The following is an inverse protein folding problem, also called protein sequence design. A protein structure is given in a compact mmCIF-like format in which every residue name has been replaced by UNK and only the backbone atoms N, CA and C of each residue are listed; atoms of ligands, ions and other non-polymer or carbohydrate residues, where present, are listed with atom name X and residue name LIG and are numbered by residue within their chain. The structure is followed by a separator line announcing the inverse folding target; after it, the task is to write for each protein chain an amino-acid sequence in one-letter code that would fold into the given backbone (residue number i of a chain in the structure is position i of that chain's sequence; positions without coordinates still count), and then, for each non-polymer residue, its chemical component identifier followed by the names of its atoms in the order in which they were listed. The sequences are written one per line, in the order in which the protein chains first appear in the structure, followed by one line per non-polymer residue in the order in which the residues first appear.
data_IF_871648493614
#
_entry.id   IF_871648493614
#
_cell.length_a   1.000
_cell.length_b   1.000
_cell.length_c   1.000
_cell.angle_alpha   90.00
_cell.angle_beta   90.00
_cell.angle_gamma   90.00
#
_symmetry.space_group_name_H-M   'P 1'
#
loop_
_entity.id
_entity.type
_entity.pdbx_description
1 polymer ?
#
# COMPACT_ATOMS: atom_id res chain seq x y z
N UNK A 1 -6.81 13.68 -8.41
CA UNK A 1 -7.86 13.52 -7.25
C UNK A 1 -7.45 14.96 -6.17
N UNK A 2 -6.47 14.52 -5.44
CA UNK A 2 -6.10 15.92 -4.33
C UNK A 2 -6.35 17.20 -4.88
N UNK A 3 -5.43 17.42 -6.11
CA UNK A 3 -5.58 18.73 -7.21
C UNK A 3 -7.16 19.04 -7.01
N UNK A 4 -7.86 17.87 -7.64
CA UNK A 4 -9.16 18.38 -8.04
C UNK A 4 -10.12 18.74 -6.67
N UNK A 5 -9.55 18.05 -5.35
CA UNK A 5 -10.44 18.88 -4.42
C UNK A 5 -10.08 20.04 -3.57
N UNK A 6 -9.21 20.22 -4.20
CA UNK A 6 -8.21 21.50 -3.15
C UNK A 6 -7.89 20.82 -1.86
N UNK A 7 -7.15 20.00 -1.79
CA UNK A 7 -7.30 18.98 -0.84
C UNK A 7 -5.42 18.48 -0.46
N UNK A 8 -5.24 18.51 0.35
CA UNK A 8 -3.68 17.99 1.28
C UNK A 8 -3.74 16.23 0.58
N UNK A 9 -2.81 15.54 -0.16
CA UNK A 9 -2.73 14.16 -0.24
C UNK A 9 -2.05 13.63 0.79
N UNK A 10 -2.75 12.35 1.05
CA UNK A 10 -1.68 11.67 1.99
C UNK A 10 -1.85 9.93 1.59
N UNK A 11 -1.11 8.98 1.38
CA UNK A 11 -0.31 7.66 0.80
C UNK A 11 0.25 7.46 2.42
N UNK A 12 -0.88 7.08 3.44
CA UNK A 12 -0.54 5.75 4.66
C UNK A 12 0.20 4.72 3.84
N UNK A 13 1.34 3.98 3.56
CA UNK A 13 1.87 2.82 3.69
C UNK A 13 1.70 2.06 4.62
N UNK A 14 1.44 0.37 4.20
CA UNK A 14 1.05 -0.36 5.29
C UNK A 14 2.27 -0.82 5.88
N UNK A 15 2.31 -1.26 7.36
CA UNK A 15 3.65 -1.62 8.14
C UNK A 15 3.63 -3.05 8.03
N UNK A 16 2.99 -3.79 6.93
CA UNK A 16 3.50 -5.34 7.04
C UNK A 16 4.18 -5.66 6.64
N UNK A 17 4.99 -6.88 6.92
CA UNK A 17 6.09 -7.36 6.35
C UNK A 17 6.02 -8.25 7.24
N UNK A 18 6.36 -9.46 5.69
CA UNK A 18 6.46 -10.51 5.84
C UNK A 18 7.07 -10.87 4.99
N UNK A 19 8.30 -12.20 5.12
CA UNK A 19 9.29 -12.14 4.53
C UNK A 19 8.82 -13.00 2.87
N UNK A 20 7.94 -13.83 2.83
CA UNK A 20 7.23 -14.53 2.01
C UNK A 20 5.62 -13.77 0.92
N UNK A 21 5.19 -12.57 1.74
CA UNK A 21 4.43 -12.00 0.80
C UNK A 21 4.68 -10.43 0.80
N UNK A 22 5.50 -9.58 1.31
CA UNK A 22 6.35 -8.34 1.77
C UNK A 22 7.62 -8.25 1.99
N UNK A 23 8.29 -8.65 1.29
CA UNK A 23 9.93 -8.79 1.40
C UNK A 23 10.45 -7.06 2.08
N UNK A 24 9.79 -6.49 1.56
CA UNK A 24 10.17 -4.75 1.76
C UNK A 24 9.95 -4.31 2.68
N UNK A 25 10.69 -3.77 3.91
CA UNK A 25 10.62 -3.19 5.08
C UNK A 25 9.74 -1.60 4.57
N UNK A 26 8.87 -1.23 5.30
CA UNK A 26 8.30 0.01 5.06
C UNK A 26 9.06 1.78 5.00
N UNK A 27 10.64 1.24 5.59
CA UNK A 27 11.35 2.74 4.78
C UNK A 27 11.51 2.24 3.41
N UNK A 28 11.99 1.31 2.93
CA UNK A 28 12.23 0.33 1.68
C UNK A 28 10.76 1.27 0.46
N UNK A 29 9.39 0.70 1.03
CA UNK A 29 8.30 0.96 0.32
C UNK A 29 8.34 2.44 0.35
N UNK A 30 8.49 3.69 1.07
CA UNK A 30 8.47 4.53 1.43
C UNK A 30 9.35 5.17 0.49
N UNK A 31 10.52 4.88 0.80
CA UNK A 31 12.09 5.27 0.08
C UNK A 31 11.56 5.33 -1.95
N UNK A 32 11.51 4.18 -2.08
CA UNK A 32 10.79 4.03 -2.91
C UNK A 32 9.55 4.65 -4.07
N UNK A 33 8.33 4.79 -3.32
CA UNK A 33 7.55 5.50 -3.75
C UNK A 33 7.64 6.90 -3.84
N UNK A 34 8.82 7.75 -2.70
CA UNK A 34 9.11 9.10 -2.45
C UNK A 34 10.06 9.72 -4.22
N UNK A 35 10.93 8.07 -4.69
CA UNK A 35 11.57 8.51 -5.80
C UNK A 35 11.11 8.52 -7.05
N UNK A 36 9.59 7.81 -6.84
CA UNK A 36 9.17 7.86 -7.99
C UNK A 36 7.51 9.00 -8.11
N UNK A 37 7.15 9.29 -7.07
CA UNK A 37 6.10 10.29 -7.43
C UNK A 37 6.91 11.84 -6.62
N UNK A 38 7.26 12.64 -7.50
CA UNK A 38 7.31 14.11 -6.91
C UNK A 38 6.10 15.16 -6.96
N UNK A 39 5.48 14.60 -5.60
CA UNK A 39 4.54 15.36 -5.56
C UNK A 39 4.69 16.48 -4.07
N UNK A 40 4.59 17.58 -4.23
CA UNK A 40 4.98 18.18 -3.27
C UNK A 40 3.87 18.64 -1.98
N UNK A 41 2.60 18.04 -2.73
CA UNK A 41 1.48 18.20 -1.68
C UNK A 41 0.96 16.68 -0.74
N UNK A 42 1.90 16.24 -1.15
CA UNK A 42 1.46 14.42 -1.22
C UNK A 42 2.38 14.08 -0.02
N UNK A 43 1.84 13.67 1.24
CA UNK A 43 2.76 13.07 2.19
C UNK A 43 2.48 11.29 2.33
N UNK A 44 3.94 11.19 2.33
CA UNK A 44 4.01 9.59 1.68
C UNK A 44 4.30 9.32 3.07
N UNK A 45 3.90 8.63 3.43
CA UNK A 45 4.20 7.54 4.84
C UNK A 45 3.79 8.77 6.46
N UNK A 46 4.00 7.61 7.70
CA UNK A 46 4.04 8.35 8.36
C UNK A 46 4.29 6.66 9.55
N UNK A 47 5.36 6.98 9.96
CA UNK A 47 5.91 6.08 10.95
C UNK A 47 4.73 5.31 12.22
N UNK A 48 4.20 7.02 12.94
CA UNK A 48 3.29 6.44 14.23
C UNK A 48 1.83 6.21 13.35
N UNK A 49 1.53 5.53 12.25
CA UNK A 49 0.35 5.41 11.89
C UNK A 49 0.26 4.19 11.12
N UNK A 50 -0.54 3.33 12.39
CA UNK A 50 0.17 1.96 11.63
C UNK A 50 -1.27 1.18 11.39
N UNK A 51 -2.73 2.02 11.69
CA UNK A 51 -3.79 1.79 11.38
C UNK A 51 -4.59 2.47 10.91
N UNK A 52 -5.63 2.25 9.58
CA UNK A 52 -6.79 3.02 9.06
C UNK A 52 -7.13 4.30 10.54
N UNK A 53 -7.47 3.75 11.39
CA UNK A 53 -8.04 4.90 12.61
C UNK A 53 -6.89 6.04 13.27
N UNK A 54 -5.55 5.11 12.97
CA UNK A 54 -4.68 5.98 13.35
C UNK A 54 -4.01 8.01 12.54
N UNK A 55 -4.19 6.80 10.78
CA UNK A 55 -4.29 7.68 10.02
C UNK A 55 -5.15 8.98 10.16
N UNK A 56 -6.87 8.07 9.84
CA UNK A 56 -7.86 9.53 10.64
C UNK A 56 -8.12 10.59 11.63
N UNK A 57 -7.01 10.00 12.81
CA UNK A 57 -7.05 11.12 13.73
C UNK A 57 -5.75 11.58 13.70
N UNK A 58 -4.84 11.20 12.92
CA UNK A 58 -4.18 12.45 12.71
C UNK A 58 -4.16 13.50 11.38
N UNK A 59 -5.30 13.11 10.41
CA UNK A 59 -5.87 13.94 9.55
C UNK A 59 -6.54 15.19 10.36
N UNK A 60 -7.06 14.62 11.23
CA UNK A 60 -8.35 15.27 12.22
C UNK A 60 -7.91 16.20 12.86
N UNK A 61 -6.80 16.01 13.67
CA UNK A 61 -5.57 16.50 14.67
C UNK A 61 -5.00 17.77 13.80
N UNK A 62 -5.02 17.93 12.68
CA UNK A 62 -4.17 18.67 11.84
C UNK A 62 -5.70 19.63 10.97
N UNK A 63 -6.83 19.91 11.67
CA UNK A 63 -7.89 20.79 11.35
C UNK A 63 -8.33 20.21 10.43
N UNK A 64 -8.81 19.48 9.65
CA UNK A 64 -9.05 18.78 8.88
C UNK A 64 -10.63 18.12 9.13
N UNK A 65 -11.79 18.89 8.22
CA UNK A 65 -12.95 18.43 8.98
C UNK A 65 -13.49 17.28 7.39
N UNK A 66 -12.66 17.11 6.29
CA UNK A 66 -13.58 16.32 4.90
C UNK A 66 -11.93 15.41 4.99
N UNK A 67 -12.43 13.94 5.15
CA UNK A 67 -11.52 13.12 4.31
C UNK A 67 -12.31 12.29 3.06
N UNK A 68 -11.27 11.60 2.26
CA UNK A 68 -11.74 10.77 1.06
C UNK A 68 -10.55 10.22 0.87
N UNK A 69 -10.76 8.79 1.53
CA UNK A 69 -10.46 7.10 1.31
C UNK A 69 -10.57 6.54 -0.15
N UNK A 70 -9.38 6.96 -0.72
CA UNK A 70 -8.81 6.07 -1.98
C UNK A 70 -8.92 4.83 -1.78
N UNK A 71 -9.86 3.39 -2.39
CA UNK A 71 -9.67 2.41 -2.09
C UNK A 71 -9.98 1.64 -3.35
N UNK A 72 -9.20 0.31 -3.37
CA UNK A 72 -9.52 -1.07 -4.51
C UNK A 72 -10.87 -1.35 -4.35
N UNK A 73 -11.78 -1.32 -5.25
CA UNK A 73 -13.36 -1.49 -5.29
C UNK A 73 -13.77 -2.35 -5.13
N UNK A 74 -12.68 -3.61 -4.71
CA UNK A 74 -13.28 -5.03 -3.52
C UNK A 74 -13.09 -4.59 -2.23
N UNK A 75 -13.07 -3.49 -1.70
CA UNK A 75 -12.67 -3.29 -0.60
C UNK A 75 -13.79 -1.57 0.17
N UNK A 76 -14.19 -0.75 -1.29
CA UNK A 76 -14.35 0.02 -1.11
C UNK A 76 -16.00 0.46 -0.25
N UNK A 77 -17.40 -0.76 -0.36
CA UNK A 77 -18.64 -0.77 0.33
C UNK A 77 -17.86 -1.28 2.00
N UNK A 78 -16.28 -1.70 1.75
CA UNK A 78 -16.20 -2.36 3.38
C UNK A 78 -15.77 -1.32 4.10
N UNK A 79 -15.37 -0.29 3.70
CA UNK A 79 -14.49 0.73 4.05
C UNK A 79 -15.64 1.70 3.96
N UNK A 80 -16.50 1.77 3.12
CA UNK A 80 -17.27 3.07 3.34
C UNK A 80 -18.49 2.43 4.69
N UNK A 81 -18.91 1.56 4.68
CA UNK A 81 -19.35 1.31 6.34
C UNK A 81 -18.51 1.12 7.27
N UNK A 82 -17.35 0.73 7.33
CA UNK A 82 -16.74 0.97 8.16
C UNK A 82 -15.97 2.76 8.81
N UNK A 83 -15.98 3.06 7.99
CA UNK A 83 -16.11 4.86 8.40
C UNK A 83 -17.27 5.54 8.67
N UNK A 84 -18.44 5.15 8.21
CA UNK A 84 -19.92 5.51 8.59
C UNK A 84 -20.23 4.97 9.74
N UNK A 85 -19.78 3.99 10.75
CA UNK A 85 -20.01 3.10 11.50
C UNK A 85 -19.58 3.96 12.69
N UNK A 86 -18.11 4.42 13.01
CA UNK A 86 -16.71 5.11 13.48
C UNK A 86 -17.33 6.57 13.29
N UNK A 87 -17.61 7.27 12.23
CA UNK A 87 -17.12 8.80 12.82
C UNK A 87 -18.00 9.09 13.00
N UNK A 88 -17.50 9.99 14.19
CA UNK A 88 -18.19 10.55 15.26
C UNK A 88 -19.26 9.69 16.13
N UNK A 89 -18.69 8.51 16.00
CA UNK A 89 -19.73 7.12 16.94
C UNK A 89 -19.02 6.70 17.85
N UNK A 90 -19.23 6.63 19.03
CA UNK A 90 -18.61 6.18 19.92
C UNK A 90 -18.11 4.66 19.78
N UNK A 91 -16.76 4.18 19.96
CA UNK A 91 -16.34 2.71 19.79
C UNK A 91 -16.91 1.71 20.80
N UNK A 92 -16.34 0.44 21.31
CA UNK A 92 -16.72 -0.49 22.08
C UNK A 92 -16.67 -0.11 23.84
N UNK A 93 -15.72 1.09 23.57
CA UNK A 93 -15.21 1.59 25.05
C UNK A 93 -16.26 2.76 25.36
N UNK A 94 -16.91 3.39 24.71
CA UNK A 94 -17.54 4.12 24.26
C UNK A 94 -17.10 5.64 24.06
N UNK A 95 -15.63 5.55 23.45
CA UNK A 95 -14.91 6.94 23.27
C UNK A 95 -15.02 6.96 21.84
N UNK A 96 -15.16 8.62 20.95
CA UNK A 96 -15.68 9.14 19.89
C UNK A 96 -13.94 8.88 19.39
N UNK A 97 -12.92 8.42 18.44
CA UNK A 97 -11.97 8.17 17.96
C UNK A 97 -11.91 9.11 16.94
N UNK A 98 -12.58 9.29 16.49
CA UNK A 98 -12.55 10.99 15.48
C UNK A 98 -14.22 10.73 14.70
N UNK A 99 -13.93 12.35 14.46
CA UNK A 99 -15.25 12.40 13.62
C UNK A 99 -15.13 13.95 12.58
N UNK A 100 -15.63 13.48 11.54
CA UNK A 100 -15.26 14.43 10.38
C UNK A 100 -16.75 14.98 10.08
N UNK A 101 -16.81 15.94 9.41
CA UNK A 101 -17.90 16.59 8.46
C UNK A 101 -18.52 15.47 7.61
N UNK A 102 -17.06 15.25 6.07
CA UNK A 102 -18.00 14.50 5.20
C UNK A 102 -16.92 13.95 5.07
N UNK A 103 -17.19 12.34 4.96
CA UNK A 103 -16.48 11.20 4.22
C UNK A 103 -16.78 10.31 3.32
N UNK A 104 -15.42 10.39 2.31
CA UNK A 104 -15.82 9.22 1.08
C UNK A 104 -14.88 8.72 0.95
N UNK A 105 -15.31 7.11 0.36
CA UNK A 105 -14.83 6.41 0.12
C UNK A 105 -14.85 6.24 -1.58
N UNK A 106 -14.06 6.56 -2.30
CA UNK A 106 -13.79 6.10 -3.48
C UNK A 106 -12.67 5.37 -4.29
N UNK A 107 -13.36 4.46 -5.50
CA UNK A 107 -12.60 3.75 -6.04
C UNK A 107 -11.53 4.08 -6.93
N UNK A 108 -10.15 3.43 -6.85
CA UNK A 108 -9.31 3.42 -7.55
C UNK A 108 -9.35 3.16 -8.86
N UNK A 109 -10.45 2.39 -9.37
CA UNK A 109 -11.15 2.05 -10.55
C UNK A 109 -11.45 0.85 -9.95
N UNK A 110 -12.42 -0.24 -11.02
CA UNK A 110 -12.16 -1.79 -11.56
C UNK A 110 -10.97 -1.91 -11.99
N UNK A 111 -10.38 -3.16 -11.70
CA UNK A 111 -9.87 -3.98 -12.65
C UNK A 111 -10.74 -4.50 -13.47
N UNK A 112 -10.00 -3.80 -14.98
CA UNK A 112 -10.44 -4.18 -16.55
C UNK A 112 -9.85 -5.85 -16.53
N UNK A 113 -10.08 -7.10 -15.88
CA UNK A 113 -9.27 -8.18 -16.31
C UNK A 113 -8.92 -8.34 -17.96
N UNK A 114 -9.43 -7.17 -18.70
CA UNK A 114 -9.24 -7.45 -20.03
C UNK A 114 -8.35 -6.34 -20.69
N UNK A 115 -7.75 -5.45 -20.04
CA UNK A 115 -7.13 -4.41 -20.29
C UNK A 115 -5.45 -5.16 -20.90
N UNK A 116 -5.33 -5.12 -22.35
CA UNK A 116 -4.09 -5.49 -22.25
C UNK A 116 -2.88 -4.64 -22.11
N UNK A 117 -3.13 -3.66 -21.33
CA UNK A 117 -1.81 -2.47 -20.62
C UNK A 117 -1.44 -3.32 -19.35
N UNK A 118 -0.61 -3.89 -19.02
CA UNK A 118 0.42 -4.24 -18.62
C UNK A 118 0.29 -3.20 -16.58
N UNK A 119 -0.66 -2.42 -16.35
CA UNK A 119 -1.53 -2.17 -15.08
C UNK A 119 -2.31 -3.19 -14.42
N UNK A 120 -2.42 -4.17 -15.08
CA UNK A 120 -3.05 -5.25 -14.14
C UNK A 120 -2.22 -6.49 -13.57
N UNK A 121 -1.02 -6.44 -13.55
CA UNK A 121 0.33 -7.26 -12.44
C UNK A 121 0.04 -6.78 -11.33
N UNK A 122 -0.67 -7.84 -10.39
CA UNK A 122 -0.36 -7.74 -8.81
C UNK A 122 0.88 -8.04 -8.54
N UNK A 123 0.57 -7.45 -7.39
CA UNK A 123 2.64 -7.69 -6.53
C UNK A 123 2.90 -9.31 -6.21
N UNK A 124 2.20 -9.75 -6.47
CA UNK A 124 2.29 -11.07 -6.57
C UNK A 124 2.97 -12.14 -7.39
N UNK A 125 2.56 -11.56 -8.65
CA UNK A 125 2.97 -11.76 -10.11
C UNK A 125 4.44 -11.30 -10.55
N UNK A 126 4.76 -9.63 -10.23
CA UNK A 126 6.12 -9.11 -9.42
C UNK A 126 6.75 -10.07 -9.00
N UNK A 127 6.30 -10.51 -7.95
CA UNK A 127 7.41 -11.66 -7.03
C UNK A 127 7.94 -12.63 -7.95
N UNK A 128 6.65 -13.34 -8.29
CA UNK A 128 7.04 -14.53 -9.29
C UNK A 128 8.16 -14.38 -10.25
N UNK A 129 7.98 -13.26 -11.34
CA UNK A 129 8.86 -12.93 -12.02
C UNK A 129 10.06 -12.58 -11.73
N UNK A 130 9.98 -12.08 -9.91
CA UNK A 130 11.45 -11.58 -9.32
C UNK A 130 12.24 -13.54 -9.46
N UNK A 131 11.60 -14.30 -8.98
CA UNK A 131 11.96 -15.40 -8.66
C UNK A 131 12.03 -15.91 -10.27
N UNK A 132 11.27 -16.09 -11.14
CA UNK A 132 11.71 -16.61 -12.10
C UNK A 132 12.86 -15.98 -12.94
N UNK A 133 13.56 -14.88 -12.50
CA UNK A 133 14.69 -14.52 -13.32
C UNK A 133 13.93 -13.41 -14.52
N UNK A 134 13.01 -13.00 -14.76
CA UNK A 134 12.30 -12.88 -15.53
C UNK A 134 11.97 -10.90 -15.47
N UNK A 135 13.22 -10.19 -15.39
CA UNK A 135 13.40 -9.25 -14.98
C UNK A 135 12.84 -8.47 -16.04
N UNK A 136 12.86 -8.75 -17.67
CA UNK A 136 12.29 -7.64 -18.67
C UNK A 136 10.77 -7.62 -18.74
N UNK A 137 10.15 -8.64 -17.89
CA UNK A 137 8.63 -8.64 -17.63
C UNK A 137 8.53 -7.78 -16.03
N UNK A 138 8.89 -8.20 -15.53
CA UNK A 138 9.42 -7.06 -14.37
C UNK A 138 9.57 -5.83 -14.56
N UNK A 139 10.00 -5.12 -15.06
CA UNK A 139 10.21 -4.36 -15.52
C UNK A 139 9.33 -3.06 -16.07
N UNK A 140 8.19 -3.83 -16.81
CA UNK A 140 6.99 -3.22 -17.63
C UNK A 140 6.21 -3.20 -16.90
N UNK A 141 6.00 -3.89 -15.36
CA UNK A 141 4.37 -3.13 -14.78
C UNK A 141 5.53 -2.56 -13.75
N UNK A 142 6.56 -2.23 -12.72
CA UNK A 142 6.91 -1.53 -12.19
C UNK A 142 7.19 -0.43 -12.22
N UNK A 143 6.27 1.10 -11.30
CA UNK A 143 7.04 2.30 -11.43
C UNK A 143 8.16 2.32 -11.49
N UNK A 144 9.03 3.25 -12.53
CA UNK A 144 10.13 3.76 -12.74
C UNK A 144 11.32 3.28 -13.33
N UNK A 145 10.68 1.98 -14.37
CA UNK A 145 11.21 1.52 -15.70
C UNK A 145 12.64 0.84 -15.21
N UNK A 146 14.05 1.01 -15.71
CA UNK A 146 15.11 1.05 -15.33
C UNK A 146 15.70 1.12 -13.79
N UNK A 147 14.81 2.04 -12.84
CA UNK A 147 14.76 1.85 -11.65
C UNK A 147 14.22 0.65 -10.87
N UNK A 148 13.08 0.04 -11.43
CA UNK A 148 13.02 -0.98 -10.96
C UNK A 148 13.51 -2.24 -10.95
N UNK A 149 15.04 -2.30 -11.84
CA UNK A 149 16.21 -3.31 -11.44
C UNK A 149 16.70 -3.61 -9.78
N UNK A 150 16.92 -2.26 -9.24
CA UNK A 150 17.03 -2.21 -7.74
C UNK A 150 16.05 -3.00 -6.72
N UNK A 151 14.34 -2.80 -7.68
CA UNK A 151 13.12 -3.49 -6.66
C UNK A 151 13.48 -4.71 -7.17
N UNK A 152 13.80 -5.58 -8.66
CA UNK A 152 13.77 -6.57 -8.97
C UNK A 152 14.75 -7.67 -8.07
N UNK A 153 16.30 -6.82 -7.93
CA UNK A 153 17.39 -7.83 -7.18
C UNK A 153 17.22 -7.76 -5.82
N UNK A 154 16.62 -7.13 -4.84
CA UNK A 154 16.21 -6.75 -3.46
C UNK A 154 15.01 -7.87 -3.91
N UNK A 155 14.20 -8.35 -4.26
CA UNK A 155 13.23 -9.14 -4.27
C UNK A 155 13.81 -10.71 -4.09
N UNK A 156 14.38 -10.76 -5.43
CA UNK A 156 15.55 -11.89 -5.71
C UNK A 156 15.81 -12.31 -4.55
N UNK A 157 16.87 -11.07 -3.87
CA UNK A 157 17.53 -11.50 -2.38
C UNK A 157 16.84 -12.09 -1.32
N UNK A 158 15.54 -11.27 -1.25
CA UNK A 158 14.82 -11.52 -0.31
C UNK A 158 14.25 -13.08 -0.37
N UNK A 159 13.80 -13.29 -1.41
CA UNK A 159 12.90 -14.56 -1.63
C UNK A 159 13.99 -15.45 -1.82
N UNK A 160 15.44 -15.35 -2.45
CA UNK A 160 16.62 -16.45 -3.06
C UNK A 160 17.24 -16.56 -1.67
N UNK A 161 16.89 -15.99 -0.27
CA UNK A 161 17.82 -16.52 0.65
C UNK A 161 16.68 -17.35 2.30
N UNK A 162 15.19 -16.95 1.23
CA UNK A 162 14.66 -18.20 2.32
C UNK A 162 14.20 -19.02 1.80
N UNK A 163 14.60 -19.43 0.20
CA UNK A 163 14.76 -20.62 -0.42
C UNK A 163 15.83 -21.32 -0.26
N UNK A 164 16.90 -20.97 0.04
CA UNK A 164 18.01 -21.59 0.59
C UNK A 164 17.70 -21.84 1.84
N UNK A 165 17.21 -21.25 2.66
CA UNK A 165 16.98 -21.45 4.31
C UNK A 165 16.07 -22.93 4.69
N UNK A 166 14.61 -22.45 3.32
CA UNK A 166 13.68 -23.58 3.65
C UNK A 166 14.64 -24.81 3.35
N UNK A 167 14.88 -24.65 2.15
CA UNK A 167 16.24 -25.92 1.91
C UNK A 167 16.95 -27.06 2.64
N UNK A 168 17.65 -25.67 3.52
CA UNK A 168 18.62 -25.96 4.44
C UNK A 168 17.89 -26.67 5.60
N UNK A 169 16.36 -26.24 6.04
CA UNK A 169 15.38 -26.87 6.90
C UNK A 169 15.13 -28.41 6.64
N UNK A 170 14.49 -28.73 5.19
CA UNK A 170 14.72 -29.99 4.98
C UNK A 170 15.41 -30.74 4.88
N UNK A 171 16.50 -30.57 4.83
CA UNK A 171 17.52 -31.09 4.79
C UNK A 171 18.57 -31.72 6.11
N UNK A 172 17.87 -30.53 7.54
CA UNK A 172 18.50 -30.78 8.61
C UNK A 172 17.39 -31.37 9.62
N UNK A 173 16.66 -32.01 9.04
CA UNK A 173 15.29 -32.66 9.53
C UNK A 173 15.12 -33.88 9.50
N UNK A 174 16.13 -34.37 10.18
CA UNK A 174 16.57 -36.06 9.20
C UNK A 174 17.02 -36.43 11.07
#
# INVERSE_FOLDING_TARGET
MAEQVNGKGYLFLTHTQNNKKDPLSFQEKQAYITSQVNDPDLQIGSADVRTLIQALQKIQAQGRTRVIMVAGDDRVMEFQKFLNQYNGNPDKQGTILYKFDDVQVVSAGQRDPDADDIAGVSASKAREWALKGQEHEFSKIVMGGVNGKVLYDKIQDALGVQVAENNKKLYNEV
#
